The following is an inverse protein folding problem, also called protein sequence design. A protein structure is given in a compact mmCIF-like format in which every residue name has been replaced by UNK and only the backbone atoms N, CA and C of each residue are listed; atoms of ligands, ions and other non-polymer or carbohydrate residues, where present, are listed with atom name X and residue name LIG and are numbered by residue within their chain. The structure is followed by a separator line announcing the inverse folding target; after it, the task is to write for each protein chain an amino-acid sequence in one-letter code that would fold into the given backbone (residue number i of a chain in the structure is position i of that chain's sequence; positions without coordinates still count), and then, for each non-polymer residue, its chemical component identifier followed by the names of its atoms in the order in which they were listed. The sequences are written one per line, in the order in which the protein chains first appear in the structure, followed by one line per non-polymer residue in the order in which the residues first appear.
data_IF_586545849269
#
_entry.id   IF_586545849269
#
_cell.length_a   1.000
_cell.length_b   1.000
_cell.length_c   1.000
_cell.angle_alpha   90.00
_cell.angle_beta   90.00
_cell.angle_gamma   90.00
#
_symmetry.space_group_name_H-M   'P 1'
#
loop_
_entity.id
_entity.type
_entity.pdbx_description
1 polymer ?
#
# COMPACT_ATOMS: atom_id res chain seq x y z
N UNK A 1 -20.72 -48.96 -23.98
CA UNK A 1 -20.37 -48.37 -23.79
C UNK A 1 -20.48 -47.32 -22.56
N UNK A 2 -19.46 -47.47 -21.48
CA UNK A 2 -19.51 -46.88 -20.34
C UNK A 2 -18.74 -45.50 -20.09
N UNK A 3 -18.74 -44.91 -19.17
CA UNK A 3 -17.96 -43.42 -18.49
C UNK A 3 -18.24 -42.31 -19.12
N UNK A 4 -19.17 -41.96 -18.33
CA UNK A 4 -19.00 -39.75 -18.04
C UNK A 4 -17.75 -39.79 -17.89
N UNK A 5 -18.06 -38.20 -18.07
CA UNK A 5 -16.44 -37.39 -17.43
C UNK A 5 -16.73 -35.88 -17.34
N UNK A 6 -16.98 -35.52 -16.78
CA UNK A 6 -17.36 -33.86 -16.49
C UNK A 6 -15.48 -33.44 -16.07
N UNK A 7 -15.39 -32.80 -16.49
CA UNK A 7 -14.30 -32.12 -15.99
C UNK A 7 -14.66 -30.74 -15.81
N UNK A 8 -14.75 -30.14 -14.28
CA UNK A 8 -15.45 -29.03 -14.09
C UNK A 8 -14.39 -28.11 -14.35
N UNK A 9 -14.33 -27.39 -15.34
CA UNK A 9 -13.28 -26.05 -14.95
C UNK A 9 -14.27 -25.09 -13.51
N UNK A 10 -13.65 -25.51 -12.58
CA UNK A 10 -13.74 -24.31 -11.46
C UNK A 10 -12.91 -22.96 -11.57
N UNK A 11 -14.34 -21.85 -11.55
CA UNK A 11 -13.18 -20.41 -11.44
C UNK A 11 -11.92 -20.63 -11.17
N UNK A 12 -10.80 -20.02 -11.54
CA UNK A 12 -9.76 -19.93 -10.94
C UNK A 12 -9.91 -18.35 -9.77
N UNK A 13 -9.94 -19.07 -8.61
CA UNK A 13 -10.05 -18.37 -7.32
C UNK A 13 -8.67 -17.28 -7.53
N UNK A 14 -9.40 -16.12 -8.26
CA UNK A 14 -8.28 -15.03 -8.40
C UNK A 14 -7.92 -14.46 -6.58
N UNK A 15 -6.42 -15.09 -6.34
CA UNK A 15 -5.91 -14.73 -5.23
C UNK A 15 -6.11 -13.29 -4.73
N UNK A 16 -7.20 -12.84 -4.24
CA UNK A 16 -7.30 -11.61 -3.33
C UNK A 16 -5.99 -10.97 -2.47
N UNK A 17 -5.66 -11.25 -3.28
CA UNK A 17 -4.18 -10.09 -2.80
C UNK A 17 -4.93 -8.69 -2.17
N UNK A 18 -4.73 -8.98 -0.59
CA UNK A 18 -5.30 -7.75 0.47
C UNK A 18 -4.88 -6.92 -0.02
N UNK A 19 -6.15 -5.83 -0.55
CA UNK A 19 -5.72 -4.85 -1.03
C UNK A 19 -4.36 -4.03 -0.65
N UNK A 20 -3.75 -3.77 -1.82
CA UNK A 20 -2.77 -3.22 -1.14
C UNK A 20 -2.59 -1.34 -1.01
N UNK A 21 -1.93 -0.49 -0.56
CA UNK A 21 -1.97 0.86 -0.70
C UNK A 21 -2.98 1.60 -1.79
N UNK A 22 -3.29 2.59 -1.61
CA UNK A 22 -3.91 3.03 -3.21
C UNK A 22 -3.03 3.95 -3.40
N UNK A 23 -3.42 4.71 -4.80
CA UNK A 23 -2.35 5.62 -5.33
C UNK A 23 -1.99 6.65 -4.42
N UNK A 24 -3.09 7.20 -3.40
CA UNK A 24 -2.68 8.45 -2.12
C UNK A 24 -1.89 8.22 -1.05
N UNK A 25 -2.30 6.87 -0.73
CA UNK A 25 -1.17 5.77 0.29
C UNK A 25 0.03 6.23 -0.29
N UNK A 26 0.33 5.57 -1.58
CA UNK A 26 1.69 5.51 -1.96
C UNK A 26 2.71 7.21 -2.13
N UNK A 27 1.91 7.95 -3.06
CA UNK A 27 2.45 9.10 -2.97
C UNK A 27 2.71 10.11 -1.04
N UNK A 28 1.60 9.66 -0.22
CA UNK A 28 1.95 10.23 1.15
C UNK A 28 3.20 9.59 1.58
N UNK A 29 3.42 7.98 1.47
CA UNK A 29 4.50 7.31 1.73
C UNK A 29 5.75 7.58 1.26
N UNK A 30 6.02 7.93 -0.36
CA UNK A 30 6.88 8.92 -0.77
C UNK A 30 7.55 10.40 -0.06
N UNK A 31 6.38 10.96 0.14
CA UNK A 31 6.89 12.14 0.50
C UNK A 31 7.22 12.19 1.85
N UNK A 32 6.68 10.92 2.89
CA UNK A 32 6.98 10.68 4.20
C UNK A 32 8.49 10.46 4.17
N UNK A 33 8.94 9.30 3.13
CA UNK A 33 10.44 8.94 3.43
C UNK A 33 11.20 9.65 2.61
N UNK A 34 10.63 10.82 2.08
CA UNK A 34 11.62 11.85 1.52
C UNK A 34 11.65 13.19 2.92
N UNK A 35 11.32 12.36 3.91
CA UNK A 35 11.73 13.48 5.22
C UNK A 35 10.38 14.93 5.50
N UNK A 36 9.59 14.87 4.75
CA UNK A 36 8.57 15.21 4.81
C UNK A 36 8.12 15.23 6.21
N UNK A 37 7.33 16.22 6.95
CA UNK A 37 5.85 16.14 7.71
C UNK A 37 4.74 15.92 7.55
N UNK A 38 4.20 16.18 7.95
CA UNK A 38 2.41 14.93 7.64
C UNK A 38 1.75 16.35 7.14
N UNK A 39 1.80 17.63 8.18
CA UNK A 39 1.47 19.10 7.42
C UNK A 39 2.07 19.45 6.69
N UNK A 40 3.27 19.11 5.79
CA UNK A 40 3.78 19.52 4.83
C UNK A 40 3.26 18.43 3.78
N UNK A 41 3.06 17.38 3.72
CA UNK A 41 2.22 16.07 3.02
C UNK A 41 0.90 16.76 2.91
N UNK A 42 0.02 16.53 3.48
CA UNK A 42 -0.99 17.36 3.81
C UNK A 42 -1.28 18.89 2.43
N UNK A 43 -0.85 19.42 2.93
CA UNK A 43 -0.10 20.95 2.71
C UNK A 43 0.14 20.68 0.67
N UNK A 44 0.66 19.81 0.64
CA UNK A 44 1.52 19.94 -1.04
C UNK A 44 0.27 18.89 -2.12
N UNK A 45 -0.40 17.62 -1.30
CA UNK A 45 -1.36 17.15 -1.87
C UNK A 45 -3.12 17.72 -1.67
N UNK A 46 -2.99 18.36 -1.50
CA UNK A 46 -4.47 19.76 -0.86
C UNK A 46 -5.27 18.14 -0.02
N UNK A 47 -5.04 18.05 0.90
CA UNK A 47 -5.59 16.78 1.85
C UNK A 47 -5.23 18.04 3.21
N UNK A 48 -6.31 17.29 4.12
CA UNK A 48 -6.77 17.80 5.48
C UNK A 48 -5.52 16.52 6.30
N UNK A 49 -5.25 17.31 7.37
CA UNK A 49 -3.49 16.51 8.18
C UNK A 49 -4.44 15.72 8.62
N UNK A 50 -5.73 16.05 9.13
CA UNK A 50 -6.12 14.33 9.85
C UNK A 50 -6.49 12.95 8.22
N UNK A 51 -6.56 13.62 7.77
CA UNK A 51 -6.91 12.33 6.42
C UNK A 51 -5.72 12.24 6.18
N UNK A 52 -4.50 12.57 5.56
CA UNK A 52 -3.36 12.13 5.96
C UNK A 52 -2.34 11.08 6.97
N UNK A 53 -2.96 11.78 8.40
CA UNK A 53 -2.76 10.58 9.85
C UNK A 53 -3.44 9.45 9.79
N UNK A 54 -4.82 9.76 9.03
CA UNK A 54 -5.62 8.26 9.35
C UNK A 54 -5.07 7.01 8.13
N UNK A 55 -4.68 7.41 7.30
CA UNK A 55 -3.97 7.13 5.88
C UNK A 55 -2.61 6.33 6.22
N UNK A 56 -1.93 7.19 6.70
CA UNK A 56 -0.77 6.65 7.52
C UNK A 56 -0.86 5.76 8.69
N UNK A 57 -2.01 5.63 9.66
CA UNK A 57 -2.59 4.98 10.56
C UNK A 57 -3.08 3.57 9.99
N UNK A 58 -3.63 3.67 8.60
CA UNK A 58 -4.17 2.67 7.94
C UNK A 58 -2.91 1.64 7.54
N UNK A 59 -1.82 1.97 7.04
CA UNK A 59 -0.43 1.79 6.33
C UNK A 59 0.23 0.90 7.69
N UNK A 60 0.07 1.91 8.47
CA UNK A 60 0.67 0.73 9.78
C UNK A 60 0.00 -0.35 9.96
N UNK A 61 -1.24 -0.34 10.12
CA UNK A 61 -2.09 -1.49 10.62
C UNK A 61 -2.27 -2.48 9.48
N UNK A 62 -1.64 -1.83 8.03
CA UNK A 62 -2.12 -2.94 6.89
C UNK A 62 -0.72 -3.72 6.95
N UNK A 63 0.32 -3.03 7.37
CA UNK A 63 2.21 -3.54 7.44
C UNK A 63 2.01 -4.22 8.60
N UNK A 64 1.17 -4.15 9.31
CA UNK A 64 1.67 -4.83 11.22
C UNK A 64 2.25 -4.06 12.20
N UNK A 65 3.25 -2.66 11.69
CA UNK A 65 3.88 -1.94 12.36
C UNK A 65 3.52 -1.06 13.03
N UNK A 66 4.62 -0.33 14.09
CA UNK A 66 4.10 0.66 14.76
C UNK A 66 4.73 1.88 14.83
N UNK A 67 5.96 2.24 14.04
CA UNK A 67 6.47 3.68 14.13
C UNK A 67 6.41 3.35 12.39
N UNK A 68 7.06 4.76 11.95
CA UNK A 68 7.39 5.30 10.57
C UNK A 68 8.36 4.88 10.35
N UNK A 69 9.45 4.35 11.19
CA UNK A 69 10.87 4.10 9.93
C UNK A 69 10.31 2.85 10.00
N UNK A 70 9.63 1.76 10.22
CA UNK A 70 9.18 0.86 10.15
C UNK A 70 7.98 0.32 8.85
N UNK A 71 7.41 1.27 8.95
CA UNK A 71 6.39 1.93 7.80
C UNK A 71 7.40 1.96 6.50
N UNK A 72 8.40 2.55 6.29
CA UNK A 72 9.19 2.79 5.31
C UNK A 72 10.12 1.56 5.26
N UNK A 73 10.88 0.90 6.37
CA UNK A 73 11.36 -0.94 5.86
C UNK A 73 10.30 -1.36 5.43
N UNK A 74 8.97 -1.78 5.87
CA UNK A 74 7.95 -2.59 4.96
C UNK A 74 7.84 -2.43 3.37
N UNK A 75 7.72 -0.97 3.37
CA UNK A 75 7.19 -0.25 2.00
C UNK A 75 8.35 -0.41 1.07
N UNK A 76 9.58 -0.59 1.44
CA UNK A 76 11.14 -1.28 0.75
C UNK A 76 10.53 -2.68 0.40
N UNK A 77 10.66 -3.62 1.38
CA UNK A 77 10.56 -5.10 1.17
C UNK A 77 9.30 -5.42 0.35
N UNK A 78 7.91 -4.47 0.40
CA UNK A 78 6.51 -4.67 -0.62
C UNK A 78 6.79 -4.03 -2.01
N UNK A 79 8.04 -3.15 -2.30
CA UNK A 79 7.98 -2.64 -3.67
C UNK A 79 6.61 -1.24 -3.88
N UNK A 80 6.47 -0.92 -2.55
CA UNK A 80 5.59 0.08 -2.31
C UNK A 80 6.24 1.33 -3.11
N UNK A 81 7.08 1.52 -2.69
CA UNK A 81 8.08 2.42 -2.99
C UNK A 81 9.27 2.57 -4.12
N UNK A 82 9.19 2.68 -5.01
CA UNK A 82 10.12 2.59 -6.21
C UNK A 82 10.88 3.78 -5.78
N UNK A 83 12.21 3.31 -5.46
CA UNK A 83 13.10 3.99 -5.41
C UNK A 83 12.91 5.23 -6.63
N UNK A 84 12.72 6.24 -6.98
CA UNK A 84 12.81 6.89 -8.16
C UNK A 84 13.03 7.96 -7.29
N UNK A 85 15.02 7.79 -7.15
CA UNK A 85 15.80 8.26 -6.98
C UNK A 85 16.63 9.19 -8.57
N UNK A 86 15.43 10.14 -8.86
CA UNK A 86 15.71 11.13 -10.20
C UNK A 86 16.47 11.77 -9.51
N UNK A 87 17.77 11.62 -9.85
CA UNK A 87 18.71 12.71 -10.11
C UNK A 87 18.73 13.75 -10.71
#
# INVERSE_FOLDING_TARGET
GGGAGAGGAGPTVAEERPPGPDATDLEILSLLLAGMTDARVAKQLDLGLRTVQRRVRGLMELSGVTTRLQLGWHAYEKDWVARDLRK
#
